data_IF_510758691191
#
_entry.id   IF_510758691191
#
_cell.length_a   1.000
_cell.length_b   1.000
_cell.length_c   1.000
_cell.angle_alpha   90.00
_cell.angle_beta   90.00
_cell.angle_gamma   90.00
#
_symmetry.space_group_name_H-M   'P 1'
#
loop_
_entity.id
_entity.type
_entity.pdbx_description
1 polymer ?
#
# COMPACT_ATOMS: atom_id res chain seq x y z
N UNK A 1 -9.97 -17.33 -12.52
CA UNK A 1 -10.09 -16.57 -11.28
C UNK A 1 -10.63 -15.31 -11.08
N UNK A 2 -11.03 -14.07 -10.90
CA UNK A 2 -10.80 -13.12 -10.70
C UNK A 2 -10.73 -12.44 -9.62
N UNK A 3 -9.20 -11.74 -9.65
CA UNK A 3 -9.16 -11.10 -8.28
C UNK A 3 -9.76 -9.68 -8.35
N UNK A 4 -10.03 -9.11 -7.15
CA UNK A 4 -10.48 -7.77 -6.95
C UNK A 4 -9.90 -7.58 -5.88
N UNK A 5 -9.37 -5.72 -6.14
CA UNK A 5 -8.23 -5.40 -5.46
C UNK A 5 -9.02 -3.54 -5.31
N UNK A 6 -8.44 -2.83 -3.82
CA UNK A 6 -8.52 -1.90 -4.15
C UNK A 6 -7.31 -0.93 -3.50
N UNK A 7 -7.32 -0.27 -4.86
CA UNK A 7 -6.06 0.88 -4.82
C UNK A 7 -6.01 1.74 -4.46
N UNK A 8 -7.23 2.68 -4.30
CA UNK A 8 -7.09 3.58 -3.59
C UNK A 8 -7.99 3.29 -2.02
N UNK A 9 -7.51 3.04 -1.37
CA UNK A 9 -8.02 2.99 0.24
C UNK A 9 -8.40 3.81 0.52
N UNK A 10 -8.96 4.49 1.65
CA UNK A 10 -8.92 5.49 2.59
C UNK A 10 -8.30 4.71 4.04
N UNK A 11 -9.01 3.73 4.08
CA UNK A 11 -8.39 3.38 5.25
C UNK A 11 -6.97 3.26 5.67
N UNK A 12 -6.12 3.73 6.58
CA UNK A 12 -5.08 3.61 6.94
C UNK A 12 -4.61 2.50 7.98
N UNK A 13 -3.81 1.66 8.53
CA UNK A 13 -3.17 0.81 9.53
C UNK A 13 -2.36 1.57 9.79
N UNK A 14 -1.53 0.94 10.98
CA UNK A 14 -0.32 0.98 11.80
C UNK A 14 0.65 0.12 11.67
N UNK A 15 2.04 0.25 12.13
CA UNK A 15 2.73 -0.66 12.23
C UNK A 15 3.81 0.02 13.15
N UNK A 16 4.13 -0.80 14.79
CA UNK A 16 4.42 -0.48 15.74
C UNK A 16 5.63 -1.54 16.45
N UNK A 17 6.50 -1.06 17.19
CA UNK A 17 7.35 -2.56 17.71
C UNK A 17 5.97 -2.39 19.34
N UNK A 18 6.23 -3.65 19.62
CA UNK A 18 5.73 -4.26 21.28
C UNK A 18 7.11 -3.85 21.83
N UNK A 19 7.38 -2.88 22.57
CA UNK A 19 8.31 -2.67 23.54
C UNK A 19 8.44 -3.35 24.76
N UNK A 20 7.14 -4.36 24.84
CA UNK A 20 7.36 -5.07 26.22
C UNK A 20 7.93 -6.35 25.90
N UNK A 21 7.84 -6.74 24.98
CA UNK A 21 8.25 -8.47 24.73
C UNK A 21 9.97 -8.06 24.36
N UNK A 22 10.43 -9.35 24.15
CA UNK A 22 12.04 -9.47 24.41
C UNK A 22 12.29 -11.30 23.50
N UNK A 23 12.53 -11.02 22.27
CA UNK A 23 13.31 -9.85 21.24
C UNK A 23 12.00 -9.08 21.27
N UNK A 24 11.72 -7.99 20.73
CA UNK A 24 10.70 -6.98 20.53
C UNK A 24 10.16 -7.47 18.68
N UNK A 25 8.78 -7.53 19.35
CA UNK A 25 7.93 -8.24 18.03
C UNK A 25 7.24 -6.76 17.63
N UNK A 26 7.15 -7.18 16.26
CA UNK A 26 6.30 -6.06 15.33
C UNK A 26 5.13 -6.50 15.39
N UNK A 27 3.80 -5.36 15.60
CA UNK A 27 2.62 -5.29 15.73
C UNK A 27 1.91 -4.50 14.54
N UNK A 28 1.36 -5.26 13.61
CA UNK A 28 1.03 -4.55 12.74
C UNK A 28 -1.22 -4.67 12.07
N UNK A 29 -0.85 -3.44 12.62
CA UNK A 29 -2.65 -3.71 12.12
C UNK A 29 -3.06 -2.89 10.75
N UNK A 30 -3.23 -3.63 9.44
CA UNK A 30 -4.20 -3.08 8.87
C UNK A 30 -5.11 -2.15 8.90
N UNK A 31 -5.78 -2.30 9.69
CA UNK A 31 -7.19 -1.93 10.00
C UNK A 31 -8.05 -1.34 8.73
N UNK A 32 -8.21 -2.79 8.22
CA UNK A 32 -9.03 -2.58 6.60
C UNK A 32 -10.28 -2.23 7.58
N UNK A 33 -11.04 -1.46 6.38
CA UNK A 33 -12.39 -0.95 6.58
C UNK A 33 -12.61 -0.36 7.93
N UNK A 34 -11.72 0.57 8.50
CA UNK A 34 -11.86 1.29 9.20
C UNK A 34 -12.80 2.47 8.53
N UNK A 35 -12.81 2.82 7.44
CA UNK A 35 -13.48 4.12 6.12
C UNK A 35 -14.36 2.80 5.64
N UNK A 36 -15.84 3.47 6.04
CA UNK A 36 -16.99 2.33 5.45
C UNK A 36 -17.25 2.53 3.86
N UNK A 37 -16.27 3.65 3.38
CA UNK A 37 -16.11 3.49 1.79
C UNK A 37 -15.32 2.48 1.10
N UNK A 38 -14.41 2.49 1.68
CA UNK A 38 -13.63 1.09 1.10
C UNK A 38 -14.37 -0.35 1.39
N UNK A 39 -14.73 -0.50 2.33
CA UNK A 39 -16.08 -1.74 2.57
C UNK A 39 -17.24 -1.63 1.16
N UNK A 40 -17.87 -0.58 0.91
CA UNK A 40 -18.83 -0.44 -0.11
C UNK A 40 -17.97 -0.35 -1.07
N UNK A 41 -17.18 -0.14 -1.82
CA UNK A 41 -16.11 -0.44 -2.96
C UNK A 41 -16.01 -1.26 -3.40
N UNK A 42 -15.74 -2.25 -2.25
CA UNK A 42 -15.38 -3.68 -2.49
C UNK A 42 -16.93 -4.54 -2.47
N UNK A 43 -17.77 -4.44 -1.69
CA UNK A 43 -18.94 -4.89 -2.54
C UNK A 43 -19.19 -4.65 -3.68
N UNK A 44 -19.54 -3.17 -4.00
CA UNK A 44 -20.01 -3.02 -5.41
C UNK A 44 -18.97 -3.91 -6.69
N UNK A 45 -17.43 -3.85 -6.54
CA UNK A 45 -16.72 -4.92 -7.22
C UNK A 45 -17.06 -6.29 -7.51
N UNK A 46 -17.32 -6.85 -5.91
CA UNK A 46 -18.10 -8.16 -6.06
C UNK A 46 -19.62 -8.17 -6.80
N UNK A 47 -20.09 -6.90 -6.47
CA UNK A 47 -21.94 -7.39 -6.99
C UNK A 47 -21.53 -7.07 -8.48
N UNK A 48 -20.50 -6.36 -9.21
CA UNK A 48 -19.91 -6.30 -10.77
C UNK A 48 -19.16 -7.72 -11.11
N UNK A 49 -18.42 -8.46 -10.28
CA UNK A 49 -17.66 -9.06 -11.28
C UNK A 49 -18.95 -10.37 -11.15
N UNK A 50 -20.15 -10.64 -10.42
CA UNK A 50 -20.92 -11.16 -10.15
C UNK A 50 -21.75 -11.53 -11.12
N UNK A 51 -22.29 -9.90 -12.14
CA UNK A 51 -22.84 -9.60 -12.56
C UNK A 51 -22.42 -9.56 -14.35
N UNK A 52 -21.14 -9.65 -14.41
CA UNK A 52 -20.14 -9.91 -15.41
C UNK A 52 -19.95 -11.08 -15.83
N UNK A 53 -19.60 -12.33 -14.84
CA UNK A 53 -20.10 -13.69 -14.41
C UNK A 53 -20.83 -14.32 -15.32
N UNK A 54 -22.14 -13.91 -14.61
CA UNK A 54 -23.19 -14.27 -14.91
C UNK A 54 -23.57 -13.74 -16.24
N UNK A 55 -23.06 -12.71 -16.59
CA UNK A 55 -23.24 -12.73 -18.69
C UNK A 55 -22.15 -13.37 -19.58
N UNK A 56 -21.25 -13.23 -19.02
CA UNK A 56 -19.93 -14.32 -19.43
C UNK A 56 -20.61 -15.94 -19.77
N UNK A 57 -21.22 -16.45 -18.98
CA UNK A 57 -21.21 -17.69 -18.90
C UNK A 57 -22.45 -17.58 -20.31
N UNK A 58 -23.09 -16.82 -20.16
CA UNK A 58 -23.81 -16.86 -21.77
C UNK A 58 -23.25 -17.12 -22.90
N UNK A 59 -21.53 -16.98 -23.10
CA UNK A 59 -20.70 -17.35 -24.53
C UNK A 59 -20.47 -18.51 -23.87
N UNK A 60 -20.06 -19.47 -24.61
CA UNK A 60 -19.78 -21.23 -24.39
C UNK A 60 -18.32 -21.54 -24.17
N UNK A 61 -17.78 -22.09 -23.75
CA UNK A 61 -16.60 -22.71 -22.44
C UNK A 61 -16.11 -21.81 -21.77
N UNK A 62 -16.45 -20.72 -21.28
CA UNK A 62 -16.17 -19.57 -20.43
C UNK A 62 -16.70 -19.80 -19.23
N UNK A 63 -16.16 -20.71 -17.82
CA UNK A 63 -16.32 -20.84 -16.34
C UNK A 63 -17.97 -21.67 -15.95
N UNK A 64 -17.06 -22.89 -14.95
CA UNK A 64 -18.01 -24.02 -14.45
C UNK A 64 -18.60 -22.99 -13.44
N UNK A 65 -19.29 -21.87 -13.75
CA UNK A 65 -20.03 -21.30 -12.69
C UNK A 65 -19.30 -20.15 -11.70
N UNK A 66 -20.41 -19.54 -10.83
CA UNK A 66 -19.86 -18.94 -9.22
C UNK A 66 -18.92 -19.94 -8.68
N UNK A 67 -17.59 -19.82 -8.42
CA UNK A 67 -17.16 -20.44 -7.04
C UNK A 67 -17.50 -20.25 -5.84
N UNK A 68 -17.40 -18.57 -5.47
CA UNK A 68 -17.98 -17.67 -4.34
C UNK A 68 -18.02 -16.22 -4.77
N UNK A 69 -19.01 -15.28 -4.09
CA UNK A 69 -19.36 -15.89 -2.68
C UNK A 69 -20.24 -17.35 -2.90
N UNK A 70 -20.84 -17.30 -4.04
CA UNK A 70 -22.51 -17.72 -3.87
C UNK A 70 -23.83 -17.27 -3.23
N UNK A 71 -24.87 -18.06 -3.83
CA UNK A 71 -26.43 -17.26 -3.50
C UNK A 71 -26.35 -17.93 -1.92
N UNK A 72 -26.11 -18.70 -1.60
CA UNK A 72 -25.89 -18.88 -0.24
C UNK A 72 -25.55 -18.16 0.78
N UNK A 73 -24.60 -17.46 0.27
CA UNK A 73 -23.47 -16.31 1.50
C UNK A 73 -24.22 -14.82 1.28
N UNK A 74 -24.39 -14.58 -0.04
CA UNK A 74 -24.49 -13.27 -0.91
C UNK A 74 -26.74 -13.67 -1.66
N UNK A 75 -27.16 -13.21 -1.06
CA UNK A 75 -28.94 -14.00 -1.95
C UNK A 75 -28.93 -12.65 -2.48
N UNK A 76 -29.06 -12.55 -3.71
CA UNK A 76 -29.70 -11.76 -4.78
C UNK A 76 -29.18 -10.36 -4.71
N UNK A 77 -27.64 -10.61 -4.62
CA UNK A 77 -26.87 -9.55 -4.65
C UNK A 77 -27.23 -8.35 -3.13
N UNK A 78 -27.57 -8.81 -2.01
CA UNK A 78 -28.30 -8.01 -1.13
C UNK A 78 -26.82 -7.30 -0.57
N UNK A 79 -27.12 -6.18 -0.07
CA UNK A 79 -25.42 -5.33 0.06
C UNK A 79 -24.90 -5.37 1.59
N UNK A 80 -25.88 -5.85 2.44
CA UNK A 80 -25.53 -6.25 3.80
C UNK A 80 -24.14 -7.45 3.58
N UNK A 81 -25.16 -8.29 2.90
CA UNK A 81 -24.58 -9.94 2.81
C UNK A 81 -22.86 -9.42 2.11
N UNK A 82 -23.28 -8.39 0.94
CA UNK A 82 -22.02 -8.28 -0.18
C UNK A 82 -20.95 -7.86 0.80
N UNK A 83 -21.24 -6.52 1.72
CA UNK A 83 -20.74 -5.66 2.61
C UNK A 83 -19.73 -7.02 3.75
N UNK A 84 -20.63 -7.65 4.35
CA UNK A 84 -20.54 -8.78 5.38
C UNK A 84 -19.48 -9.89 4.31
N UNK A 85 -19.69 -10.60 2.95
CA UNK A 85 -18.73 -11.32 2.54
C UNK A 85 -17.16 -10.55 2.13
N UNK A 86 -17.17 -9.22 2.10
CA UNK A 86 -15.95 -8.74 2.26
C UNK A 86 -15.10 -8.29 3.22
N UNK A 87 -15.91 -7.96 4.05
CA UNK A 87 -15.36 -8.10 5.41
C UNK A 87 -14.75 -9.41 5.90
N UNK A 88 -15.39 -10.72 5.75
CA UNK A 88 -15.27 -11.74 6.14
C UNK A 88 -13.71 -12.46 5.56
N UNK A 89 -13.29 -11.81 3.99
CA UNK A 89 -12.45 -12.63 2.98
C UNK A 89 -11.86 -11.41 2.59
N UNK A 90 -11.38 -9.91 3.12
CA UNK A 90 -10.35 -9.58 2.87
C UNK A 90 -9.18 -10.28 3.59
N UNK A 91 -7.78 -10.30 2.28
CA UNK A 91 -6.56 -10.68 2.58
C UNK A 91 -5.94 -9.00 1.91
N UNK A 92 -4.20 -9.32 2.28
CA UNK A 92 -3.58 -8.09 2.22
C UNK A 92 -3.50 -8.53 0.33
N UNK A 93 -2.89 -7.58 -0.40
CA UNK A 93 -2.65 -7.64 -1.78
C UNK A 93 -1.10 -7.56 -1.49
N UNK A 94 -0.03 -7.46 -0.39
CA UNK A 94 0.91 -7.22 -0.23
C UNK A 94 1.80 -6.17 -0.69
N UNK A 95 0.93 -5.11 -0.81
CA UNK A 95 1.22 -3.64 -1.05
C UNK A 95 1.20 -2.86 -0.03
N UNK A 96 2.04 -3.06 1.52
CA UNK A 96 2.14 -2.17 2.47
C UNK A 96 3.42 -1.16 2.07
N UNK A 97 3.00 0.45 2.44
CA UNK A 97 3.33 1.56 1.99
C UNK A 97 3.23 2.68 2.77
N UNK A 98 3.77 3.82 2.74
CA UNK A 98 3.35 4.93 3.28
C UNK A 98 3.75 5.04 5.05
N UNK A 99 4.79 4.35 5.64
CA UNK A 99 4.93 4.08 7.04
C UNK A 99 5.94 5.23 7.51
N UNK A 100 6.64 5.64 6.30
CA UNK A 100 7.59 6.59 6.85
C UNK A 100 7.56 7.45 6.02
N UNK A 101 6.26 8.42 5.54
CA UNK A 101 5.93 9.55 4.48
C UNK A 101 6.18 10.91 4.70
N UNK A 102 6.91 10.67 3.08
CA UNK A 102 7.42 11.86 2.77
C UNK A 102 6.21 13.43 2.54
N UNK A 103 6.61 13.95 3.29
CA UNK A 103 6.45 15.45 2.88
C UNK A 103 6.63 16.98 3.37
N UNK A 104 6.03 17.85 3.87
CA UNK A 104 7.16 18.83 4.19
C UNK A 104 7.10 19.07 5.72
N UNK A 105 7.98 19.82 6.24
CA UNK A 105 8.51 20.08 7.77
C UNK A 105 6.87 20.33 8.57
N UNK A 106 6.21 21.44 7.50
CA UNK A 106 4.56 21.63 8.71
C UNK A 106 3.44 20.42 8.48
N UNK A 107 4.26 19.32 7.58
CA UNK A 107 3.00 17.84 8.07
C UNK A 107 3.16 17.20 9.22
N UNK A 108 2.79 17.12 10.43
CA UNK A 108 3.15 16.33 11.43
C UNK A 108 3.19 14.82 11.16
N UNK A 109 2.49 14.08 10.17
CA UNK A 109 2.61 12.82 9.93
C UNK A 109 3.79 12.69 9.21
N UNK A 110 4.66 13.67 8.59
CA UNK A 110 5.92 13.67 7.69
C UNK A 110 7.07 12.91 8.64
N UNK A 111 7.98 11.66 7.70
CA UNK A 111 9.21 10.97 8.58
C UNK A 111 10.52 11.59 7.63
N UNK A 112 10.09 11.60 6.32
CA UNK A 112 11.06 12.08 5.50
C UNK A 112 10.93 13.26 4.56
N UNK A 113 12.03 14.33 4.56
CA UNK A 113 11.57 15.38 3.03
C UNK A 113 11.81 14.92 1.49
N UNK A 114 11.75 16.02 0.98
CA UNK A 114 11.27 15.59 -0.67
C UNK A 114 12.71 15.41 -0.98
N UNK A 115 13.94 14.80 -0.31
CA UNK A 115 15.28 14.21 -0.74
C UNK A 115 15.47 13.21 0.06
N UNK A 116 14.62 12.53 1.01
CA UNK A 116 14.32 11.31 1.61
C UNK A 116 15.01 11.51 2.82
N UNK A 117 15.54 12.67 3.31
CA UNK A 117 16.04 12.76 4.72
C UNK A 117 15.50 12.42 5.58
N UNK A 118 15.71 11.65 6.79
CA UNK A 118 14.99 12.03 7.92
C UNK A 118 14.72 13.02 9.21
N UNK A 119 13.49 13.37 8.88
CA UNK A 119 13.81 14.78 9.84
C UNK A 119 14.19 14.59 11.77
N UNK A 120 15.21 15.34 11.31
CA UNK A 120 15.56 15.42 13.21
C UNK A 120 17.42 14.21 12.92
N UNK A 121 17.32 13.32 11.96
CA UNK A 121 18.57 12.76 12.22
C UNK A 121 19.62 13.27 10.71
N UNK A 122 20.86 13.58 11.10
CA UNK A 122 21.37 13.53 9.92
C UNK A 122 22.29 12.20 9.59
N UNK A 123 22.23 12.42 7.92
CA UNK A 123 22.93 11.62 7.52
C UNK A 123 22.32 10.35 7.17
N UNK A 124 21.28 10.39 7.52
CA UNK A 124 19.79 8.91 7.66
C UNK A 124 19.06 9.22 6.47
N UNK A 125 18.85 8.19 5.54
CA UNK A 125 17.44 8.47 4.73
C UNK A 125 16.63 6.80 4.26
N UNK A 126 15.00 6.96 4.02
CA UNK A 126 14.32 5.96 3.71
C UNK A 126 14.75 5.79 2.17
N UNK A 127 14.34 4.76 1.89
CA UNK A 127 14.07 4.76 0.55
C UNK A 127 13.74 3.48 0.12
N UNK A 128 12.30 3.00 0.05
CA UNK A 128 11.14 2.12 -0.10
C UNK A 128 10.21 2.58 -0.84
N UNK A 129 9.01 1.71 -0.32
CA UNK A 129 7.94 2.44 -0.62
C UNK A 129 6.81 2.73 0.69
N UNK A 130 7.91 2.65 1.93
CA UNK A 130 7.29 3.30 3.19
C UNK A 130 7.17 4.68 2.99
N UNK A 131 7.88 4.93 1.74
CA UNK A 131 8.19 7.10 1.71
C UNK A 131 7.06 7.72 1.13
N UNK A 132 6.25 6.57 -0.08
CA UNK A 132 4.59 7.11 -0.35
C UNK A 132 3.97 7.96 0.42
N UNK A 133 3.74 9.32 0.02
CA UNK A 133 3.00 10.28 0.53
C UNK A 133 1.50 9.50 0.63
N UNK A 134 1.07 8.85 -0.17
CA UNK A 134 -0.14 7.87 -0.43
C UNK A 134 0.21 6.98 -1.23
N UNK A 135 -0.89 5.96 -1.40
CA UNK A 135 -0.95 4.64 -1.75
C UNK A 135 -0.91 5.15 -3.16
N UNK A 136 0.06 4.57 -4.28
CA UNK A 136 -0.06 4.98 -5.91
C UNK A 136 -1.74 3.33 -6.29
N UNK A 137 -2.31 4.11 -7.55
CA UNK A 137 -3.14 3.30 -7.96
C UNK A 137 -2.40 2.45 -8.73
N UNK A 138 -0.94 1.30 -8.20
CA UNK A 138 -0.38 0.33 -8.94
C UNK A 138 0.30 -0.69 -8.25
N UNK A 139 0.88 -1.44 -8.62
CA UNK A 139 1.45 -2.47 -7.90
C UNK A 139 2.94 -1.69 -7.57
N UNK A 140 3.35 -1.83 -6.42
CA UNK A 140 4.16 -0.81 -5.73
C UNK A 140 5.79 -1.14 -6.31
N UNK A 141 5.66 -1.99 -6.54
CA UNK A 141 7.35 -2.58 -7.42
C UNK A 141 8.09 -1.99 -8.30
N UNK A 142 7.17 -1.22 -9.42
CA UNK A 142 7.77 -0.39 -10.26
C UNK A 142 7.56 1.24 -9.45
N UNK A 143 6.75 1.98 -9.21
CA UNK A 143 6.76 3.05 -8.06
C UNK A 143 8.25 2.84 -7.09
N UNK A 144 8.57 2.23 -6.54
CA UNK A 144 9.79 1.49 -5.32
C UNK A 144 10.77 1.56 -6.47
N UNK A 145 11.13 1.50 -7.18
CA UNK A 145 11.79 0.91 -7.97
C UNK A 145 12.52 2.74 -8.17
N UNK A 146 11.09 3.44 -8.95
CA UNK A 146 11.68 4.79 -9.44
C UNK A 146 12.05 5.68 -8.42
N UNK A 147 11.40 5.39 -7.02
CA UNK A 147 12.00 5.96 -5.89
C UNK A 147 13.23 5.51 -5.88
N UNK A 148 13.99 4.62 -5.77
CA UNK A 148 15.46 3.91 -5.14
C UNK A 148 15.81 4.68 -6.50
N UNK A 149 15.83 4.75 -7.74
CA UNK A 149 16.72 5.42 -8.65
C UNK A 149 16.41 6.57 -8.44
N UNK A 150 15.77 7.37 -8.41
CA UNK A 150 15.83 8.84 -8.06
C UNK A 150 16.68 9.64 -6.40
N UNK A 151 16.49 8.61 -5.98
CA UNK A 151 17.05 8.44 -4.29
C UNK A 151 18.89 8.09 -5.14
N UNK A 152 19.16 7.55 -5.82
CA UNK A 152 20.49 7.34 -5.81
C UNK A 152 21.40 8.32 -6.89
N UNK A 153 20.55 9.38 -7.51
CA UNK A 153 20.64 10.40 -8.15
C UNK A 153 21.59 11.39 -7.33
N UNK A 154 20.11 11.43 -6.14
CA UNK A 154 20.06 12.75 -5.10
C UNK A 154 21.51 12.51 -4.39
N UNK A 155 21.82 11.02 -3.91
CA UNK A 155 23.21 10.61 -2.84
C UNK A 155 24.64 10.95 -3.41
N UNK A 156 24.16 10.34 -5.07
CA UNK A 156 25.59 11.26 -5.83
C UNK A 156 25.72 12.65 -6.11
N UNK A 157 24.58 13.37 -6.08
CA UNK A 157 24.66 14.65 -6.13
C UNK A 157 25.37 15.29 -4.75
N UNK A 158 24.32 15.05 -3.80
CA UNK A 158 25.68 15.02 -2.40
C UNK A 158 26.48 14.90 -2.01
N UNK A 159 26.83 13.50 -2.69
CA UNK A 159 28.20 12.99 -2.36
C UNK A 159 29.33 14.13 -3.61
N UNK A 160 28.94 14.42 -4.26
CA UNK A 160 29.82 15.28 -5.15
C UNK A 160 30.29 16.58 -4.57
N UNK A 161 28.41 17.68 -4.05
CA UNK A 161 28.75 18.51 -3.52
C UNK A 161 29.86 18.73 -1.89
N UNK A 162 29.66 17.85 -1.41
CA UNK A 162 30.28 17.24 0.00
C UNK A 162 32.06 17.15 -1.00
N UNK A 163 32.25 16.47 -1.83
CA UNK A 163 33.98 16.41 -2.16
C UNK A 163 34.12 17.91 -2.80
N UNK A 164 33.20 18.78 -3.31
CA UNK A 164 33.03 20.02 -3.79
C UNK A 164 33.79 21.15 -3.14
N UNK A 165 33.16 21.00 -1.41
CA UNK A 165 33.36 21.94 -0.23
C UNK A 165 34.44 21.30 0.51
N UNK A 166 34.60 20.14 0.84
CA UNK A 166 35.83 19.21 1.37
C UNK A 166 37.44 19.61 0.33
N UNK A 167 38.26 19.92 1.32
CA UNK A 167 40.00 20.08 0.70
C UNK A 167 40.01 18.60 0.77
N UNK A 168 40.80 18.53 -0.54
CA UNK A 168 41.00 17.01 -1.10
C UNK A 168 41.79 16.28 0.13
N UNK A 169 41.02 15.00 0.49
CA UNK A 169 41.73 14.04 1.75
C UNK A 169 42.47 13.69 0.46
N UNK A 170 43.88 13.67 0.74
CA UNK A 170 44.75 12.80 0.12
C UNK A 170 44.57 11.33 0.13
N UNK A 171 44.49 10.52 -1.52
CA UNK A 171 44.45 9.35 -1.32
C UNK A 171 45.25 8.32 -0.92
N UNK A 172 44.47 7.68 0.20
CA UNK A 172 45.66 6.97 0.93
C UNK A 172 46.00 5.63 -0.38
#
# INVERSE_FOLDING_TARGET
MIDLTLYVACSTGTLTLDTSSKPYKTVIDPNYFSESFDCRVMAEAVRFIRRLGRRMAQYEDCAGGEAYPGEQKVPNDDDAALQRYARENVETYYHPTTTCKMGPASDPMAVVDPRLNVYGIDRLRVVDASVFPKLPAAHTCAPTIMVAEKAADMIKEDWQNLGATAVPLARL
#
